data_IF_579824563262
#
_entry.id   IF_579824563262
#
_cell.length_a   1.000
_cell.length_b   1.000
_cell.length_c   1.000
_cell.angle_alpha   90.00
_cell.angle_beta   90.00
_cell.angle_gamma   90.00
#
_symmetry.space_group_name_H-M   'P 1'
#
loop_
_entity.id
_entity.type
_entity.pdbx_description
1 polymer ?
#
# COMPACT_ATOMS: atom_id res chain seq x y z
N UNK A 1 9.42 23.98 -7.72
CA UNK A 1 9.08 22.68 -6.70
C UNK A 1 8.12 23.12 -5.82
N UNK A 2 7.15 21.79 -5.70
CA UNK A 2 5.77 22.09 -4.94
C UNK A 2 5.44 20.44 -5.20
N UNK A 3 4.94 19.82 -3.50
CA UNK A 3 4.65 18.68 -3.74
C UNK A 3 3.51 18.09 -4.23
N UNK A 4 3.10 17.29 -5.02
CA UNK A 4 1.78 17.27 -5.92
C UNK A 4 0.72 15.99 -5.37
N UNK A 5 1.30 15.54 -4.52
CA UNK A 5 0.12 14.52 -3.21
C UNK A 5 1.31 14.47 -2.38
N UNK A 6 0.74 13.92 -0.86
CA UNK A 6 1.39 13.58 -0.23
C UNK A 6 0.40 11.91 0.02
N UNK A 7 1.17 11.29 0.50
CA UNK A 7 0.33 9.46 0.81
C UNK A 7 0.83 9.62 2.11
N UNK A 8 0.05 9.01 3.21
CA UNK A 8 0.39 8.54 4.83
C UNK A 8 -0.92 7.13 4.47
N UNK A 9 -0.24 6.42 5.46
CA UNK A 9 -0.85 5.29 6.30
C UNK A 9 -2.29 5.82 7.02
N UNK A 10 -3.33 4.74 7.29
CA UNK A 10 -3.94 5.09 8.59
C UNK A 10 -3.49 4.35 9.92
N UNK A 11 -2.88 4.06 9.98
CA UNK A 11 -1.71 3.66 11.65
C UNK A 11 -1.59 4.40 12.57
N UNK A 12 -2.62 5.91 12.13
CA UNK A 12 -2.74 6.42 13.59
C UNK A 12 -4.40 6.95 12.90
N UNK A 13 -4.32 8.10 14.10
CA UNK A 13 -5.95 8.89 13.77
C UNK A 13 -5.59 9.75 12.38
N UNK A 14 -6.05 10.57 11.66
CA UNK A 14 -6.03 11.11 10.45
C UNK A 14 -7.47 11.82 10.91
N UNK A 15 -6.90 13.22 11.19
CA UNK A 15 -8.18 14.05 11.10
C UNK A 15 -9.25 14.42 9.78
N UNK A 16 -10.65 14.83 9.79
CA UNK A 16 -11.88 14.52 8.71
C UNK A 16 -11.18 15.72 8.06
N UNK A 17 -10.80 16.99 8.07
CA UNK A 17 -9.72 17.85 7.87
C UNK A 17 -8.85 17.63 6.46
N UNK A 18 -7.98 16.80 6.75
CA UNK A 18 -6.55 16.26 6.42
C UNK A 18 -7.37 15.39 5.08
N UNK A 19 -8.56 14.07 5.55
CA UNK A 19 -9.03 13.25 4.67
C UNK A 19 -9.44 14.32 3.44
N UNK A 20 -10.10 15.15 3.56
CA UNK A 20 -10.66 15.81 2.43
C UNK A 20 -9.66 16.74 1.54
N UNK A 21 -8.42 16.40 1.94
CA UNK A 21 -7.41 17.84 1.16
C UNK A 21 -7.32 16.84 -0.22
N UNK A 22 -7.64 17.66 -1.46
CA UNK A 22 -7.55 17.13 -2.10
C UNK A 22 -6.06 16.50 -3.27
N UNK A 23 -5.30 16.69 -2.23
CA UNK A 23 -3.82 16.53 -2.37
C UNK A 23 -3.37 15.30 -1.56
N UNK A 24 -4.25 14.89 -0.56
CA UNK A 24 -3.83 13.95 0.19
C UNK A 24 -4.38 12.45 -0.35
N UNK A 25 -3.87 11.38 0.14
CA UNK A 25 -4.24 9.94 -0.62
C UNK A 25 -4.13 9.57 0.92
N UNK A 26 -4.81 8.62 1.89
CA UNK A 26 -4.95 7.85 2.58
C UNK A 26 -4.56 6.20 1.68
N UNK A 27 -3.51 5.56 2.49
CA UNK A 27 -3.49 4.01 2.26
C UNK A 27 -3.54 3.27 3.47
N UNK A 28 -4.75 2.61 2.91
CA UNK A 28 -5.20 1.53 3.70
C UNK A 28 -4.65 0.30 4.29
N UNK A 29 -4.13 0.46 5.29
CA UNK A 29 -3.14 -0.93 5.80
C UNK A 29 -3.84 -2.11 6.51
N UNK A 30 -5.47 -1.60 6.58
CA UNK A 30 -6.37 -2.64 7.61
C UNK A 30 -6.07 -4.14 6.59
N UNK A 31 -6.06 -4.13 5.30
CA UNK A 31 -6.23 -5.66 5.04
C UNK A 31 -4.98 -6.09 5.26
N UNK A 32 -3.66 -5.51 5.58
CA UNK A 32 -2.21 -5.53 5.55
C UNK A 32 -1.91 -6.05 6.78
N UNK A 33 -2.50 -5.43 7.75
CA UNK A 33 -3.02 -5.76 9.23
C UNK A 33 -3.43 -7.06 9.66
N UNK A 34 -4.30 -7.40 8.59
CA UNK A 34 -5.33 -8.31 9.03
C UNK A 34 -4.49 -9.83 8.62
N UNK A 35 -3.49 -9.87 7.22
CA UNK A 35 -2.71 -10.78 6.37
C UNK A 35 -1.59 -11.33 7.23
N UNK A 36 -1.29 -10.01 8.45
CA UNK A 36 -0.58 -10.57 9.05
C UNK A 36 -0.70 -11.50 10.80
N UNK A 37 -1.61 -10.31 11.27
CA UNK A 37 -2.61 -11.28 12.35
C UNK A 37 -2.98 -12.63 12.02
N UNK A 38 -3.39 -12.91 10.90
CA UNK A 38 -3.50 -14.59 9.80
C UNK A 38 -2.53 -15.37 10.30
N UNK A 39 -1.54 -14.31 9.64
CA UNK A 39 -0.06 -15.02 9.27
C UNK A 39 0.39 -15.64 10.80
N UNK A 40 0.41 -14.90 11.80
CA UNK A 40 0.68 -15.10 12.73
C UNK A 40 0.00 -16.21 14.01
N UNK A 41 -1.02 -16.12 13.98
CA UNK A 41 -2.08 -16.84 14.49
C UNK A 41 -2.65 -18.43 13.69
N UNK A 42 -1.64 -18.52 12.66
CA UNK A 42 -1.44 -19.86 11.97
C UNK A 42 0.32 -20.20 11.95
N UNK A 43 1.26 -19.93 12.98
CA UNK A 43 2.77 -20.45 13.42
C UNK A 43 3.03 -19.92 12.41
N UNK A 44 2.67 -18.88 11.40
CA UNK A 44 3.58 -19.07 9.84
C UNK A 44 4.20 -18.06 9.91
N UNK A 45 5.49 -17.95 9.28
CA UNK A 45 6.68 -16.86 8.95
C UNK A 45 6.30 -15.73 8.36
N UNK A 46 6.16 -14.64 8.92
CA UNK A 46 6.09 -13.38 8.64
C UNK A 46 7.51 -12.75 7.85
N UNK A 47 8.25 -12.93 7.22
CA UNK A 47 9.16 -12.88 6.83
C UNK A 47 9.17 -12.51 5.03
N UNK A 48 7.85 -13.07 4.42
CA UNK A 48 7.69 -12.70 3.11
C UNK A 48 7.08 -11.76 3.30
N UNK A 49 6.07 -11.48 4.43
CA UNK A 49 5.58 -10.12 3.99
C UNK A 49 5.96 -9.20 4.54
N UNK A 50 7.15 -9.24 5.30
CA UNK A 50 7.93 -8.10 5.63
C UNK A 50 8.74 -7.39 4.13
N UNK A 51 8.99 -8.58 3.22
CA UNK A 51 9.65 -8.18 2.58
C UNK A 51 9.33 -7.22 1.07
N UNK A 52 9.04 -6.04 0.60
CA UNK A 52 8.19 -5.84 -0.27
C UNK A 52 8.95 -6.31 -1.79
N UNK A 53 9.96 -6.17 -2.36
CA UNK A 53 10.90 -6.57 -3.47
C UNK A 53 9.92 -7.39 -4.14
N UNK A 54 9.45 -8.27 -3.94
CA UNK A 54 8.82 -9.34 -4.71
C UNK A 54 7.35 -8.61 -5.16
N UNK A 55 7.13 -7.85 -3.99
CA UNK A 55 5.22 -7.37 -4.55
C UNK A 55 5.32 -6.56 -5.41
N UNK A 56 6.38 -5.25 -5.12
CA UNK A 56 6.27 -4.07 -6.21
C UNK A 56 6.86 -4.69 -7.33
N UNK A 57 8.23 -6.09 -7.80
CA UNK A 57 8.33 -6.61 -9.08
C UNK A 57 6.54 -6.77 -10.19
N UNK A 58 6.13 -7.30 -9.50
CA UNK A 58 5.22 -8.02 -9.76
C UNK A 58 4.14 -6.70 -9.84
N UNK A 59 3.92 -5.71 -9.33
CA UNK A 59 3.04 -4.82 -9.62
C UNK A 59 3.71 -4.29 -11.15
N UNK A 60 5.10 -3.92 -10.35
CA UNK A 60 5.69 -3.11 -11.80
C UNK A 60 5.79 -4.22 -13.44
N UNK A 61 6.09 -5.30 -13.51
CA UNK A 61 5.50 -6.18 -14.37
C UNK A 61 4.42 -6.16 -15.23
N UNK A 62 2.84 -6.15 -14.13
CA UNK A 62 1.89 -6.01 -14.38
C UNK A 62 1.47 -4.85 -15.47
N UNK A 63 2.28 -3.85 -14.59
CA UNK A 63 1.97 -2.13 -14.80
C UNK A 63 2.39 -1.38 -16.48
N UNK A 64 3.81 -2.67 -16.54
CA UNK A 64 4.64 -2.42 -17.79
C UNK A 64 3.56 -3.10 -18.93
N UNK A 65 2.96 -4.18 -18.71
CA UNK A 65 2.56 -5.09 -19.68
C UNK A 65 1.10 -4.56 -20.13
N UNK A 66 0.42 -3.68 -18.66
CA UNK A 66 -0.78 -2.94 -18.98
C UNK A 66 -0.82 -1.83 -19.90
N UNK A 67 0.54 -0.54 -19.69
CA UNK A 67 0.82 0.05 -20.76
C UNK A 67 1.13 -0.26 -22.38
N UNK A 68 1.57 -1.70 -22.44
CA UNK A 68 2.03 -2.01 -23.81
C UNK A 68 0.73 -2.72 -24.05
N UNK A 69 -0.42 -2.71 -23.67
CA UNK A 69 -1.68 -3.67 -24.18
C UNK A 69 -2.55 -2.22 -24.33
N UNK A 70 -2.25 -0.92 -24.04
CA UNK A 70 -3.16 0.04 -24.30
C UNK A 70 -3.11 0.58 -25.80
N UNK A 71 -3.79 0.98 -26.67
CA UNK A 71 -4.10 0.57 -27.95
C UNK A 71 -3.98 2.70 -28.01
#
# INVERSE_FOLDING_TARGET
>A
GLIYRVLSTNLIYQSPELLQKPYYINVDMSKYIALLIDTLNHDNSISALLNPIERIQRIMKKHHEDIKNRP
#
